data_IF_710427421711
#
_entry.id   IF_710427421711
#
_cell.length_a   1.000
_cell.length_b   1.000
_cell.length_c   1.000
_cell.angle_alpha   90.00
_cell.angle_beta   90.00
_cell.angle_gamma   90.00
#
_symmetry.space_group_name_H-M   'P 1'
#
loop_
_entity.id
_entity.type
_entity.pdbx_description
1 polymer ?
#
# COMPACT_ATOMS: atom_id res chain seq x y z
N UNK A 1 18.74 -10.28 22.96
CA UNK A 1 19.54 -10.64 22.16
C UNK A 1 18.99 -10.20 20.53
N UNK A 2 19.40 -9.56 19.83
CA UNK A 2 19.14 -8.99 17.76
C UNK A 2 19.82 -10.10 17.05
N UNK A 3 19.23 -10.90 16.59
CA UNK A 3 19.94 -11.97 15.83
C UNK A 3 20.01 -10.88 14.54
N UNK A 4 21.03 -10.35 14.24
CA UNK A 4 21.09 -9.75 13.13
C UNK A 4 20.97 -11.03 11.98
N UNK A 5 20.18 -11.36 11.54
CA UNK A 5 20.11 -12.11 10.44
C UNK A 5 20.97 -11.59 9.50
N UNK A 6 21.85 -11.87 9.00
CA UNK A 6 23.14 -11.63 7.72
C UNK A 6 22.26 -12.14 6.57
N UNK A 7 21.24 -11.21 5.74
CA UNK A 7 20.48 -11.60 4.91
C UNK A 7 22.39 -11.71 3.72
N UNK A 8 22.93 -12.29 3.99
CA UNK A 8 24.25 -12.94 2.76
C UNK A 8 23.64 -12.82 1.63
N UNK A 9 23.56 -11.85 0.41
CA UNK A 9 23.15 -12.10 -1.21
C UNK A 9 23.57 -14.21 -1.34
N UNK A 10 22.60 -14.60 -1.73
CA UNK A 10 23.13 -16.19 -2.35
C UNK A 10 24.13 -16.37 -3.29
N UNK A 11 25.11 -16.97 -3.28
CA UNK A 11 26.11 -16.90 -4.07
C UNK A 11 25.72 -17.70 -5.79
N UNK A 12 24.59 -18.00 -5.94
CA UNK A 12 24.28 -18.24 -7.14
C UNK A 12 23.07 -17.28 -7.47
N UNK A 13 23.03 -16.10 -7.35
CA UNK A 13 22.12 -15.46 -7.85
C UNK A 13 23.50 -14.38 -8.50
N UNK A 14 22.87 -14.14 -10.10
CA UNK A 14 23.44 -13.31 -11.14
C UNK A 14 23.33 -11.85 -10.48
N UNK A 15 23.93 -11.19 -10.01
CA UNK A 15 23.88 -10.03 -9.39
C UNK A 15 24.94 -8.84 -10.59
N UNK A 16 24.47 -7.98 -10.55
CA UNK A 16 25.63 -7.15 -10.84
C UNK A 16 26.29 -6.61 -9.70
N UNK A 17 27.45 -6.65 -10.28
CA UNK A 17 28.70 -6.26 -9.25
C UNK A 17 28.93 -4.76 -8.78
N UNK A 18 27.81 -3.83 -9.26
CA UNK A 18 27.77 -2.53 -8.77
C UNK A 18 26.47 -2.61 -7.82
N UNK A 19 26.04 -3.73 -7.98
CA UNK A 19 24.85 -3.70 -6.67
C UNK A 19 25.67 -4.84 -5.77
N UNK A 20 26.17 -5.05 -5.37
CA UNK A 20 26.81 -5.88 -4.40
C UNK A 20 27.18 -4.62 -3.37
N UNK A 21 26.28 -4.91 -2.14
CA UNK A 21 26.58 -4.16 -0.81
C UNK A 21 25.70 -3.25 -0.95
N UNK A 22 25.01 -2.83 -1.64
CA UNK A 22 24.25 -1.23 -1.62
C UNK A 22 22.86 -2.17 -0.94
N UNK A 23 22.59 -1.14 0.09
CA UNK A 23 21.44 -0.86 0.84
C UNK A 23 20.29 -0.83 -0.10
N UNK A 24 18.74 -1.43 0.26
CA UNK A 24 17.91 -1.32 -0.42
C UNK A 24 17.21 0.16 0.00
N UNK A 25 16.55 1.36 -0.62
CA UNK A 25 16.29 2.29 -0.59
C UNK A 25 15.13 1.81 1.08
N UNK A 26 15.26 2.53 1.91
CA UNK A 26 13.85 2.89 2.88
C UNK A 26 13.98 3.83 3.87
N UNK A 27 13.29 4.62 3.56
CA UNK A 27 13.04 5.99 4.95
C UNK A 27 12.72 5.28 6.12
N UNK A 28 13.46 5.51 7.16
CA UNK A 28 13.61 5.36 8.69
C UNK A 28 12.10 5.19 9.10
N UNK A 29 11.87 4.41 9.72
CA UNK A 29 10.58 4.11 10.70
C UNK A 29 10.77 4.94 12.06
N UNK A 30 10.29 6.00 12.19
CA UNK A 30 10.37 6.67 13.41
C UNK A 30 9.49 7.20 14.13
N UNK A 31 9.94 6.68 15.65
CA UNK A 31 8.61 7.12 16.52
C UNK A 31 8.72 8.43 17.44
N UNK A 32 8.22 9.15 16.66
CA UNK A 32 8.67 10.51 16.81
C UNK A 32 7.25 11.54 16.94
N UNK A 33 7.06 12.84 17.94
CA UNK A 33 5.89 13.05 18.03
C UNK A 33 5.63 13.71 16.92
N UNK A 34 6.72 14.43 15.98
CA UNK A 34 6.45 14.60 14.20
C UNK A 34 7.02 14.11 13.64
N UNK A 35 6.49 13.45 12.58
CA UNK A 35 7.46 12.88 11.17
C UNK A 35 7.06 13.18 9.92
N UNK A 36 8.21 14.04 9.75
CA UNK A 36 8.15 14.45 8.26
C UNK A 36 9.21 13.99 7.20
N UNK A 37 9.85 12.53 7.68
CA UNK A 37 10.96 12.47 7.02
C UNK A 37 10.13 11.81 5.74
N UNK A 38 8.98 11.43 5.15
CA UNK A 38 8.42 10.61 4.09
C UNK A 38 6.58 11.29 3.73
N UNK A 39 6.62 11.38 3.10
CA UNK A 39 5.55 11.74 2.56
C UNK A 39 4.06 10.99 2.76
N UNK A 40 3.54 11.20 4.15
CA UNK A 40 2.28 11.22 4.18
C UNK A 40 1.24 12.23 5.03
N UNK A 41 0.37 11.85 4.12
CA UNK A 41 -0.72 13.02 4.50
C UNK A 41 -1.14 12.81 6.18
N UNK A 42 -0.99 13.93 6.99
CA UNK A 42 -1.23 14.08 8.38
C UNK A 42 -2.51 13.80 8.76
N UNK A 43 -3.53 13.92 8.16
CA UNK A 43 -5.09 13.40 8.35
C UNK A 43 -5.41 12.55 8.25
N UNK A 44 -5.83 11.75 9.25
CA UNK A 44 -6.70 10.47 9.04
C UNK A 44 -7.92 10.80 8.27
N UNK A 45 -8.50 9.47 8.06
CA UNK A 45 -9.61 9.55 7.00
C UNK A 45 -11.11 10.14 8.10
N UNK A 46 -11.55 10.33 7.19
CA UNK A 46 -12.93 10.87 8.17
C UNK A 46 -13.77 9.73 8.63
N UNK A 47 -14.23 9.39 10.19
CA UNK A 47 -15.02 8.73 10.71
C UNK A 47 -15.73 8.11 9.61
N UNK A 48 -16.98 8.50 8.95
CA UNK A 48 -17.56 8.36 7.76
C UNK A 48 -17.61 7.36 7.04
N UNK A 49 -16.02 7.60 6.30
CA UNK A 49 -15.38 6.69 5.20
C UNK A 49 -14.66 5.65 6.15
N UNK A 50 -14.08 5.47 7.20
CA UNK A 50 -13.72 4.62 7.95
C UNK A 50 -14.35 3.56 8.24
N UNK A 51 -16.01 3.41 8.55
CA UNK A 51 -17.20 2.85 8.54
C UNK A 51 -17.71 2.32 7.51
N UNK A 52 -17.19 3.22 6.69
CA UNK A 52 -18.02 2.35 5.01
C UNK A 52 -16.76 1.56 4.64
N UNK A 53 -15.03 1.87 4.75
CA UNK A 53 -14.58 0.47 4.68
C UNK A 53 -14.98 -0.43 5.16
N UNK A 54 -14.92 -0.59 6.73
CA UNK A 54 -14.89 -1.41 7.90
C UNK A 54 -16.36 -2.66 7.27
N UNK A 55 -17.87 -2.18 6.60
CA UNK A 55 -18.86 -2.24 6.33
C UNK A 55 -18.50 -3.40 5.22
N UNK A 56 -18.25 -2.70 4.38
CA UNK A 56 -17.66 -3.09 2.81
C UNK A 56 -16.89 -4.73 3.09
N UNK A 57 -15.85 -3.97 3.72
CA UNK A 57 -14.80 -5.45 3.93
C UNK A 57 -15.71 -6.67 4.54
N UNK A 58 -16.66 -6.40 5.17
CA UNK A 58 -17.53 -7.14 5.85
C UNK A 58 -18.10 -8.37 5.17
N UNK A 59 -18.90 -7.23 3.73
CA UNK A 59 -19.65 -8.06 3.10
C UNK A 59 -18.54 -8.87 1.76
N UNK A 60 -17.91 -7.93 1.68
CA UNK A 60 -17.04 -8.91 0.61
C UNK A 60 -16.65 -10.09 1.47
N UNK A 61 -16.23 -10.05 2.45
CA UNK A 61 -14.78 -11.49 3.34
C UNK A 61 -15.63 -12.35 2.87
N UNK A 62 -16.65 -13.38 2.42
CA UNK A 62 -17.10 -14.08 2.30
C UNK A 62 -17.07 -14.76 0.88
N UNK A 63 -16.32 -13.71 0.23
CA UNK A 63 -16.06 -13.84 -1.66
C UNK A 63 -14.43 -13.83 -1.78
N UNK A 64 -13.69 -13.38 -0.66
CA UNK A 64 -12.38 -12.92 -0.98
C UNK A 64 -11.62 -14.29 -0.90
N UNK A 65 -11.81 -15.83 -1.14
CA UNK A 65 -11.46 -16.59 -1.71
C UNK A 65 -11.17 -17.11 -3.34
N UNK A 66 -12.32 -16.01 -4.13
CA UNK A 66 -12.65 -15.92 -5.45
C UNK A 66 -12.01 -15.16 -5.96
N UNK A 67 -11.54 -15.26 -7.65
CA UNK A 67 -11.45 -14.40 -8.41
C UNK A 67 -12.02 -13.10 -8.36
N UNK A 68 -11.46 -11.59 -8.75
CA UNK A 68 -12.43 -10.73 -8.19
C UNK A 68 -12.54 -10.68 -9.94
N UNK A 69 -13.60 -8.99 -10.26
CA UNK A 69 -13.72 -9.05 -11.24
C UNK A 69 -12.88 -8.59 -12.15
N UNK A 70 -12.23 -9.07 -13.11
CA UNK A 70 -11.48 -9.12 -14.51
C UNK A 70 -11.49 -7.71 -15.02
N UNK A 71 -12.70 -6.94 -15.15
CA UNK A 71 -13.26 -5.99 -15.58
C UNK A 71 -13.19 -4.61 -14.53
N UNK A 72 -13.22 -5.21 -13.23
CA UNK A 72 -13.28 -3.78 -12.48
C UNK A 72 -14.36 -2.99 -12.69
N UNK A 73 -15.67 -3.62 -13.09
CA UNK A 73 -16.93 -2.75 -13.37
C UNK A 73 -17.18 -1.97 -12.33
N UNK A 74 -17.51 -2.00 -11.13
CA UNK A 74 -18.00 -1.43 -9.97
C UNK A 74 -17.01 0.24 -9.73
N UNK A 75 -15.61 -0.30 -9.89
CA UNK A 75 -14.35 0.49 -9.71
C UNK A 75 -14.18 1.47 -11.09
N UNK A 76 -14.30 1.23 -11.67
CA UNK A 76 -14.69 1.70 -12.96
C UNK A 76 -15.73 2.55 -13.18
N UNK A 77 -16.81 2.33 -13.12
CA UNK A 77 -18.09 3.45 -12.75
C UNK A 77 -17.86 4.29 -11.66
N UNK A 78 -17.32 3.72 -10.10
CA UNK A 78 -17.16 4.79 -9.33
C UNK A 78 -16.05 5.99 -9.83
N UNK A 79 -15.08 5.49 -10.32
CA UNK A 79 -13.98 6.74 -10.80
C UNK A 79 -14.94 7.24 -11.63
N UNK A 80 -15.59 6.86 -12.91
CA UNK A 80 -16.55 7.56 -14.32
C UNK A 80 -17.66 8.90 -13.31
N UNK A 81 -17.92 8.09 -12.22
CA UNK A 81 -18.73 9.21 -11.45
C UNK A 81 -18.39 10.10 -10.86
N UNK A 82 -17.01 9.60 -9.74
CA UNK A 82 -15.88 10.58 -9.19
C UNK A 82 -15.42 12.06 -10.40
N UNK A 83 -14.91 11.23 -11.29
CA UNK A 83 -14.77 12.60 -12.25
C UNK A 83 -15.49 13.33 -12.82
N UNK A 84 -16.61 13.10 -13.34
CA UNK A 84 -17.81 13.46 -13.75
C UNK A 84 -17.89 14.71 -12.59
N UNK A 85 -18.44 14.35 -11.50
CA UNK A 85 -18.85 15.45 -10.63
C UNK A 85 -17.20 16.41 -10.07
N UNK A 86 -16.49 16.15 -10.39
CA UNK A 86 -15.46 17.09 -9.86
C UNK A 86 -14.97 17.71 -10.56
N UNK A 87 -14.99 17.17 -12.40
CA UNK A 87 -14.05 17.78 -13.32
C UNK A 87 -15.46 18.18 -14.39
N UNK A 88 -16.42 17.48 -14.30
CA UNK A 88 -17.51 17.73 -15.32
C UNK A 88 -17.51 16.73 -16.54
N UNK A 89 -16.14 16.20 -16.47
CA UNK A 89 -15.77 14.85 -17.44
C UNK A 89 -16.47 13.43 -17.61
#
# INVERSE_FOLDING_TARGET
MSETSSNAIPAYLPLRNDLIGEEPYGAPQLDVPVCLNVNENPYAPEPAVVETIAQRVKEIAPTLNRYPDREHIELRKAFSTYLERESGV
#
